data_IF_857215132420
#
_entry.id   IF_857215132420
#
_cell.length_a   1.000
_cell.length_b   1.000
_cell.length_c   1.000
_cell.angle_alpha   90.00
_cell.angle_beta   90.00
_cell.angle_gamma   90.00
#
_symmetry.space_group_name_H-M   'P 1'
#
loop_
_entity.id
_entity.type
_entity.pdbx_description
1 polymer ?
#
# COMPACT_ATOMS: atom_id res chain seq x y z
N UNK A 1 12.89 -35.49 -11.16
CA UNK A 1 13.52 -34.41 -10.79
C UNK A 1 13.15 -33.75 -9.55
N UNK A 2 14.01 -33.93 -8.49
CA UNK A 2 13.58 -33.63 -7.34
C UNK A 2 13.55 -32.11 -7.14
N UNK A 3 12.17 -31.19 -7.50
CA UNK A 3 12.58 -30.22 -7.55
C UNK A 3 12.94 -29.88 -5.91
N UNK A 4 14.55 -28.82 -5.29
CA UNK A 4 15.13 -28.46 -4.58
C UNK A 4 13.75 -27.48 -3.83
N UNK A 5 13.62 -28.43 -2.72
CA UNK A 5 12.29 -28.00 -1.79
C UNK A 5 13.53 -26.64 -1.11
N UNK A 6 13.26 -25.18 -1.51
CA UNK A 6 14.48 -24.04 -0.72
C UNK A 6 13.88 -24.38 0.84
N UNK A 7 14.81 -24.63 1.37
CA UNK A 7 14.61 -24.41 3.05
C UNK A 7 14.28 -22.91 3.59
N UNK A 8 13.39 -22.71 4.08
CA UNK A 8 12.92 -21.34 5.32
C UNK A 8 13.87 -21.00 6.04
N UNK A 9 14.51 -20.20 6.11
CA UNK A 9 15.11 -19.40 7.17
C UNK A 9 15.18 -18.23 7.19
N UNK A 10 14.52 -17.97 8.39
CA UNK A 10 14.01 -16.32 8.71
C UNK A 10 15.02 -16.34 10.09
N UNK A 11 15.64 -15.06 10.33
CA UNK A 11 16.26 -14.76 11.65
C UNK A 11 17.00 -16.25 12.39
N UNK A 12 17.07 -17.03 11.76
CA UNK A 12 17.93 -18.09 12.61
C UNK A 12 16.83 -19.08 13.31
N UNK A 13 15.89 -18.68 11.96
CA UNK A 13 14.70 -19.86 12.62
C UNK A 13 14.07 -20.92 11.38
N UNK A 14 14.18 -22.05 11.45
CA UNK A 14 14.16 -22.88 10.19
C UNK A 14 12.33 -23.31 10.45
N UNK A 15 11.71 -22.72 9.37
CA UNK A 15 10.59 -23.30 9.35
C UNK A 15 10.26 -24.23 7.97
N UNK A 16 9.61 -25.46 8.44
CA UNK A 16 9.57 -26.81 7.59
C UNK A 16 8.37 -26.42 6.96
N UNK A 17 7.99 -27.83 5.96
CA UNK A 17 6.76 -27.37 4.86
C UNK A 17 5.63 -28.10 6.07
N UNK A 18 4.59 -27.18 5.76
CA UNK A 18 3.54 -27.57 6.84
C UNK A 18 3.60 -26.53 7.99
N UNK A 19 4.20 -26.06 8.14
CA UNK A 19 4.31 -25.18 9.53
C UNK A 19 3.97 -23.94 9.50
N UNK A 20 3.07 -23.43 10.90
CA UNK A 20 2.83 -22.25 11.32
C UNK A 20 3.55 -21.72 12.44
N UNK A 21 4.49 -20.63 11.79
CA UNK A 21 5.06 -20.04 12.85
C UNK A 21 4.80 -18.72 13.37
N UNK A 22 4.79 -18.06 14.43
CA UNK A 22 5.20 -16.72 14.80
C UNK A 22 6.76 -16.45 14.78
N UNK A 23 7.50 -15.32 14.42
CA UNK A 23 9.01 -15.50 14.70
C UNK A 23 8.73 -13.83 15.39
N UNK A 24 9.50 -13.48 16.76
CA UNK A 24 8.89 -12.30 17.18
C UNK A 24 10.59 -11.78 17.17
N UNK A 25 10.48 -10.85 16.24
CA UNK A 25 11.80 -10.14 15.44
C UNK A 25 11.87 -9.12 16.43
N UNK A 26 13.01 -9.21 17.56
CA UNK A 26 13.50 -8.27 18.34
C UNK A 26 14.49 -6.92 18.01
N UNK A 27 13.18 -5.91 17.44
CA UNK A 27 14.50 -4.37 16.92
C UNK A 27 15.01 -3.58 18.02
N UNK A 28 14.40 -3.51 19.45
CA UNK A 28 14.84 -2.42 20.52
C UNK A 28 14.70 -3.30 21.92
N UNK A 29 15.30 -2.66 22.46
CA UNK A 29 15.17 -2.69 24.10
C UNK A 29 15.02 -1.96 24.72
N UNK A 30 13.86 -0.83 25.67
CA UNK A 30 13.64 -0.10 26.01
C UNK A 30 14.70 -0.06 27.83
N UNK A 31 14.70 1.09 27.87
CA UNK A 31 15.41 1.31 29.03
C UNK A 31 14.44 0.35 30.63
N UNK A 32 13.47 0.54 30.52
CA UNK A 32 12.68 -0.37 30.71
C UNK A 32 13.01 -1.98 31.40
N UNK A 33 14.09 -2.55 30.35
CA UNK A 33 14.21 -3.46 29.63
C UNK A 33 13.27 -4.76 29.12
N UNK A 34 11.88 -3.95 28.59
CA UNK A 34 10.91 -4.43 27.97
C UNK A 34 11.70 -4.60 26.33
N UNK A 35 11.59 -6.05 25.73
CA UNK A 35 11.78 -5.71 24.24
C UNK A 35 10.55 -5.10 23.73
N UNK A 36 10.99 -4.57 22.37
CA UNK A 36 10.12 -4.34 21.15
C UNK A 36 10.30 -4.92 20.26
N UNK A 37 9.33 -5.43 19.72
CA UNK A 37 9.20 -6.56 18.81
C UNK A 37 8.48 -6.55 17.74
N UNK A 38 9.05 -7.25 16.35
CA UNK A 38 7.88 -7.39 15.53
C UNK A 38 7.60 -8.49 15.10
N UNK A 39 6.15 -8.79 15.68
CA UNK A 39 5.16 -10.18 15.15
C UNK A 39 5.64 -10.79 13.60
N UNK A 40 6.38 -11.71 13.13
CA UNK A 40 6.34 -12.24 11.50
C UNK A 40 5.89 -13.81 11.68
N UNK A 41 4.64 -13.58 11.07
CA UNK A 41 3.72 -14.35 10.73
C UNK A 41 3.67 -15.32 10.06
N UNK A 42 4.22 -16.74 9.74
CA UNK A 42 4.70 -17.81 8.26
C UNK A 42 3.53 -18.73 8.43
N UNK A 43 2.65 -19.05 7.52
CA UNK A 43 2.10 -20.29 6.68
C UNK A 43 2.94 -20.87 5.80
N UNK A 44 3.41 -21.85 5.84
CA UNK A 44 4.02 -22.26 4.54
C UNK A 44 3.44 -23.92 4.67
N UNK A 45 2.77 -24.18 3.36
CA UNK A 45 2.27 -24.95 2.90
C UNK A 45 3.05 -26.77 2.51
N UNK A 46 2.94 -27.78 2.90
CA UNK A 46 3.49 -28.79 2.44
C UNK A 46 4.00 -28.87 0.79
N UNK A 47 3.16 -27.92 0.14
CA UNK A 47 3.31 -28.09 -1.15
C UNK A 47 4.06 -26.93 -1.74
N UNK A 48 5.36 -27.18 -2.42
CA UNK A 48 5.85 -25.72 -3.00
C UNK A 48 5.15 -24.66 -4.00
N UNK A 49 5.61 -23.33 -4.12
CA UNK A 49 5.13 -22.81 -4.62
C UNK A 49 5.60 -21.51 -4.21
N UNK A 50 5.13 -20.16 -4.71
CA UNK A 50 5.90 -19.05 -4.53
C UNK A 50 5.62 -18.71 -3.25
N UNK A 51 6.69 -17.50 -2.29
CA UNK A 51 6.79 -17.07 -1.50
C UNK A 51 6.32 -15.39 -1.23
N UNK A 52 4.92 -15.37 -0.44
CA UNK A 52 4.01 -13.70 -0.72
C UNK A 52 4.60 -13.10 0.71
N UNK A 53 5.31 -12.01 0.53
CA UNK A 53 5.50 -11.25 1.90
C UNK A 53 4.14 -9.75 1.62
N UNK A 54 3.22 -9.75 3.16
CA UNK A 54 2.23 -8.95 2.85
C UNK A 54 3.00 -8.70 4.02
N UNK A 55 2.98 -6.87 3.92
CA UNK A 55 3.11 -5.95 5.12
C UNK A 55 2.45 -4.33 5.03
N UNK A 56 2.07 -4.13 6.35
CA UNK A 56 1.64 -3.17 6.62
C UNK A 56 1.57 -2.53 7.62
N UNK A 57 1.25 -0.83 7.98
CA UNK A 57 1.95 0.22 9.23
C UNK A 57 3.06 0.04 9.23
N UNK A 58 4.01 0.63 7.47
CA UNK A 58 5.33 0.85 7.50
C UNK A 58 5.82 2.37 8.28
N UNK A 59 4.11 3.02 7.98
CA UNK A 59 3.88 4.21 8.40
C UNK A 59 2.92 3.93 9.87
N UNK A 60 3.18 3.99 11.10
CA UNK A 60 2.54 3.54 12.70
C UNK A 60 0.56 4.30 12.21
N UNK A 61 0.71 5.50 11.84
CA UNK A 61 -0.76 5.86 11.58
C UNK A 61 -1.64 5.61 10.22
N UNK A 62 -1.03 4.38 9.48
CA UNK A 62 -2.07 4.16 8.45
C UNK A 62 -2.62 2.53 8.71
N UNK A 63 -3.63 2.71 9.60
CA UNK A 63 -4.77 1.73 10.07
C UNK A 63 -5.26 0.84 9.11
N UNK A 64 -5.85 1.35 8.33
CA UNK A 64 -6.27 0.46 7.19
C UNK A 64 -5.87 -0.97 6.88
N UNK A 65 -4.32 -0.56 6.73
CA UNK A 65 -3.44 -2.09 5.90
C UNK A 65 -3.46 -2.63 6.98
N UNK A 66 -3.05 -2.54 8.44
CA UNK A 66 -3.26 -3.36 9.38
C UNK A 66 -4.40 -4.35 9.58
N UNK A 67 -6.15 -3.62 9.58
CA UNK A 67 -6.73 -4.08 9.41
C UNK A 67 -6.98 -5.16 8.05
N UNK A 68 -6.68 -4.43 6.90
CA UNK A 68 -6.28 -5.59 5.54
C UNK A 68 -6.25 -7.17 6.20
N UNK A 69 -4.56 -6.82 6.65
CA UNK A 69 -3.97 -8.21 7.32
C UNK A 69 -4.24 -8.61 8.26
N UNK A 70 -4.88 -7.98 9.23
CA UNK A 70 -5.74 -8.85 10.19
C UNK A 70 -6.54 -9.61 9.77
N UNK A 71 -7.40 -9.38 8.94
CA UNK A 71 -8.86 -10.03 8.50
C UNK A 71 -7.92 -11.11 8.17
N UNK A 72 -7.06 -10.78 6.52
CA UNK A 72 -6.49 -12.19 6.37
C UNK A 72 -6.36 -13.28 7.07
N UNK A 73 -5.83 -12.70 7.64
CA UNK A 73 -5.13 -13.95 8.94
C UNK A 73 -6.42 -14.34 9.85
N UNK A 74 -7.51 -13.27 10.25
CA UNK A 74 -8.97 -14.17 10.92
C UNK A 74 -9.36 -15.10 10.18
N UNK A 75 -9.70 -14.78 8.88
CA UNK A 75 -10.47 -15.49 7.99
C UNK A 75 -9.20 -16.57 7.05
N UNK A 76 -8.34 -16.92 7.79
CA UNK A 76 -7.18 -17.97 7.17
C UNK A 76 -7.26 -17.97 5.83
N UNK A 77 -6.96 -16.25 4.93
CA UNK A 77 -6.86 -16.30 3.38
C UNK A 77 -5.16 -16.25 3.40
N UNK A 78 -4.39 -16.13 4.68
CA UNK A 78 -3.21 -16.38 4.83
C UNK A 78 -2.48 -17.97 4.97
N UNK A 79 -3.36 -18.78 5.02
CA UNK A 79 -3.57 -19.98 4.89
C UNK A 79 -2.99 -20.84 3.28
N UNK A 80 -2.00 -20.81 2.60
CA UNK A 80 -1.62 -21.23 1.27
C UNK A 80 -1.62 -22.84 0.72
N UNK A 81 -2.73 -23.23 -0.27
CA UNK A 81 -2.28 -24.41 -0.55
C UNK A 81 -1.02 -24.92 -1.30
N UNK A 82 -0.25 -23.79 -1.22
CA UNK A 82 0.77 -24.38 -2.01
C UNK A 82 2.10 -22.80 -1.89
N UNK A 83 3.32 -22.64 -1.13
CA UNK A 83 4.07 -21.93 -1.47
C UNK A 83 4.16 -21.38 0.33
N UNK A 84 4.71 -20.50 0.36
CA UNK A 84 4.55 -19.69 2.22
C UNK A 84 3.90 -18.18 1.94
N UNK A 85 2.92 -17.52 3.11
CA UNK A 85 3.01 -16.05 3.09
C UNK A 85 3.70 -16.11 4.20
N UNK A 86 3.95 -15.18 4.47
CA UNK A 86 4.91 -14.24 5.30
C UNK A 86 4.42 -12.70 5.62
N UNK A 87 3.31 -12.92 6.99
CA UNK A 87 2.63 -11.48 6.82
C UNK A 87 3.01 -10.32 8.59
N UNK A 88 3.02 -9.70 8.28
CA UNK A 88 3.91 -8.47 9.18
C UNK A 88 2.59 -7.61 9.49
N UNK A 89 1.83 -7.48 10.25
CA UNK A 89 0.66 -6.67 10.52
C UNK A 89 1.04 -5.16 10.44
N UNK A 90 2.11 -5.24 11.52
CA UNK A 90 3.09 -3.61 12.18
C UNK A 90 4.55 -3.76 11.64
N UNK A 91 4.83 -2.76 10.89
CA UNK A 91 6.30 -3.12 10.71
C UNK A 91 6.86 -2.28 11.20
N UNK A 92 6.60 -0.94 11.32
CA UNK A 92 6.53 0.19 12.66
C UNK A 92 5.88 0.19 14.01
N UNK A 93 6.37 -1.09 14.62
CA UNK A 93 5.24 -0.97 16.37
C UNK A 93 5.67 0.46 16.79
N UNK A 94 6.70 1.19 17.19
CA UNK A 94 6.61 2.62 17.93
C UNK A 94 5.64 3.41 16.91
N UNK A 95 5.44 3.66 15.67
CA UNK A 95 4.83 4.63 15.43
C UNK A 95 3.46 4.26 15.42
N UNK A 96 2.74 2.71 15.40
CA UNK A 96 1.62 2.04 15.78
C UNK A 96 1.28 2.63 17.42
N UNK A 97 2.12 2.36 18.27
CA UNK A 97 1.84 2.63 19.88
C UNK A 97 1.53 3.90 20.00
N UNK A 98 2.44 5.03 19.35
CA UNK A 98 2.45 6.37 19.20
C UNK A 98 1.24 7.01 18.24
N UNK A 99 0.37 6.29 17.60
CA UNK A 99 -0.38 6.65 16.75
C UNK A 99 0.27 7.88 15.78
N UNK A 100 1.55 7.60 15.18
CA UNK A 100 2.77 8.15 14.13
C UNK A 100 3.19 7.73 12.98
N UNK A 101 3.54 8.70 11.89
CA UNK A 101 3.83 8.18 10.79
C UNK A 101 5.20 7.39 11.65
N UNK A 102 6.43 8.29 12.04
CA UNK A 102 7.82 8.17 12.56
C UNK A 102 8.02 7.05 13.15
N UNK A 103 9.28 6.81 13.67
CA UNK A 103 9.90 6.11 14.37
C UNK A 103 10.39 7.37 15.69
N UNK A 104 10.58 6.46 16.81
CA UNK A 104 10.78 7.96 17.93
C UNK A 104 11.72 8.77 18.01
N UNK A 105 12.92 9.11 16.89
CA UNK A 105 13.67 10.20 16.54
C UNK A 105 13.51 10.56 15.28
N UNK A 106 12.11 11.10 14.97
CA UNK A 106 11.20 11.65 13.97
C UNK A 106 11.50 11.06 12.48
N UNK A 107 12.28 9.63 12.00
CA UNK A 107 12.47 9.48 10.67
C UNK A 107 11.55 8.37 10.02
N UNK A 108 11.16 8.86 9.12
CA UNK A 108 10.20 7.68 8.37
C UNK A 108 10.85 6.69 7.87
N UNK A 109 10.51 5.56 8.18
CA UNK A 109 11.18 4.42 7.70
C UNK A 109 10.97 4.12 6.48
N UNK A 110 10.01 4.36 5.37
CA UNK A 110 10.29 4.48 4.44
C UNK A 110 10.92 5.35 3.68
N UNK A 111 12.23 6.26 4.43
CA UNK A 111 13.04 6.56 3.86
C UNK A 111 14.78 6.48 4.36
N UNK A 112 14.55 5.18 4.98
CA UNK A 112 15.70 4.68 5.94
C UNK A 112 15.97 3.31 5.02
N UNK A 113 15.01 2.63 3.72
CA UNK A 113 15.67 1.40 3.09
C UNK A 113 17.15 1.50 1.92
N UNK A 114 17.91 1.02 2.10
CA UNK A 114 17.89 -0.24 2.62
C UNK A 114 18.04 -0.90 3.69
N UNK A 115 18.62 0.75 4.51
CA UNK A 115 19.16 0.40 5.57
C UNK A 115 20.70 0.16 6.09
N UNK A 116 21.09 0.42 7.57
CA UNK A 116 22.39 -0.13 7.60
C UNK A 116 22.33 -0.96 9.38
N UNK A 117 23.34 -1.67 9.01
CA UNK A 117 23.40 -1.92 10.67
C UNK A 117 23.99 -0.98 11.67
N UNK A 118 24.67 -0.24 11.46
CA UNK A 118 25.26 0.66 12.48
C UNK A 118 24.39 2.24 12.26
N UNK A 119 23.07 1.92 11.85
CA UNK A 119 22.53 3.01 11.40
C UNK A 119 21.39 3.58 12.64
N UNK A 120 20.77 4.83 12.43
CA UNK A 120 19.25 5.04 13.51
C UNK A 120 18.48 3.76 13.60
N UNK A 121 17.71 3.78 14.53
CA UNK A 121 17.00 2.70 14.94
C UNK A 121 16.05 2.64 13.52
N UNK A 122 15.55 2.89 13.13
CA UNK A 122 14.76 2.91 11.39
C UNK A 122 15.06 2.15 10.48
N UNK A 123 16.47 3.32 10.34
CA UNK A 123 18.01 2.27 9.46
C UNK A 123 18.60 0.89 10.00
N UNK A 124 18.26 0.61 11.35
CA UNK A 124 18.42 -0.61 11.22
C UNK A 124 17.40 -1.94 11.13
N UNK A 125 15.88 -1.23 11.34
CA UNK A 125 14.86 -2.28 11.00
C UNK A 125 14.89 -2.38 9.74
N UNK A 126 14.99 -1.14 8.71
CA UNK A 126 15.22 -1.31 7.27
C UNK A 126 15.99 -2.32 6.91
N UNK A 127 17.41 -2.14 7.54
CA UNK A 127 18.49 -3.26 7.60
C UNK A 127 18.18 -4.84 7.24
N UNK A 128 17.66 -4.92 8.58
CA UNK A 128 17.33 -6.03 9.08
C UNK A 128 16.12 -7.25 7.88
N UNK A 129 14.98 -6.05 7.72
CA UNK A 129 14.07 -6.68 7.22
C UNK A 129 14.63 -6.78 5.86
N UNK A 130 15.27 -5.76 4.87
CA UNK A 130 15.90 -6.04 4.02
C UNK A 130 17.01 -7.35 3.48
N UNK A 131 17.75 -7.62 4.38
CA UNK A 131 18.79 -8.94 4.44
C UNK A 131 18.19 -10.53 5.07
N UNK A 132 17.48 -10.12 5.88
CA UNK A 132 16.74 -11.15 6.86
C UNK A 132 15.22 -12.32 6.46
N UNK A 133 14.19 -11.12 5.64
CA UNK A 133 13.11 -10.96 5.33
C UNK A 133 13.02 -10.72 3.82
N UNK A 134 12.96 -9.83 3.30
CA UNK A 134 13.11 -9.26 2.38
C UNK A 134 13.18 -10.91 0.66
N UNK A 135 14.45 -11.16 0.85
CA UNK A 135 15.02 -12.15 0.43
C UNK A 135 14.17 -13.46 0.01
N UNK A 136 13.63 -13.48 0.98
CA UNK A 136 12.58 -14.97 0.81
C UNK A 136 11.78 -14.71 0.08
N UNK A 137 10.85 -13.72 0.05
CA UNK A 137 10.02 -13.04 -1.02
C UNK A 137 10.20 -13.40 -2.77
N UNK A 138 9.14 -14.22 -3.27
CA UNK A 138 9.11 -13.66 -4.87
C UNK A 138 8.07 -13.02 -4.68
N UNK A 139 7.29 -12.28 -4.54
CA UNK A 139 6.30 -11.39 -4.21
C UNK A 139 6.15 -10.73 -2.98
N UNK A 140 5.97 -8.86 -3.30
CA UNK A 140 5.65 -8.37 -1.98
C UNK A 140 4.05 -7.90 -2.07
N UNK A 141 3.19 -7.41 -1.09
CA UNK A 141 1.91 -6.43 -1.36
C UNK A 141 2.26 -5.47 -0.29
N UNK A 142 2.12 -4.20 0.19
CA UNK A 142 2.63 -3.53 0.96
C UNK A 142 1.41 -2.64 1.35
N UNK A 143 0.71 -1.86 2.41
CA UNK A 143 -0.55 -1.75 2.55
C UNK A 143 -0.37 -0.57 3.52
N UNK A 144 -0.64 1.02 2.37
CA UNK A 144 -0.51 2.32 3.06
C UNK A 144 -2.02 2.80 2.79
N UNK A 145 -1.90 4.08 3.33
CA UNK A 145 -2.66 5.29 3.18
C UNK A 145 -2.23 6.49 2.66
N UNK A 146 -3.48 7.33 2.34
CA UNK A 146 -2.78 8.68 2.46
C UNK A 146 -2.16 9.00 3.69
N UNK A 147 -1.28 10.02 3.80
CA UNK A 147 -0.28 10.54 5.05
C UNK A 147 -1.47 12.13 5.71
N UNK A 148 -1.89 11.93 6.69
CA UNK A 148 -2.48 12.57 7.70
C UNK A 148 -4.02 12.85 6.88
N UNK A 149 -4.32 14.18 7.02
CA UNK A 149 -5.79 14.12 6.62
C UNK A 149 -6.31 14.19 4.25
N UNK A 150 -5.16 13.55 4.31
CA UNK A 150 -5.23 12.94 2.68
C UNK A 150 -6.01 11.92 2.25
N UNK A 151 -7.23 11.82 1.75
CA UNK A 151 -7.37 10.51 1.64
C UNK A 151 -7.48 10.01 -0.02
N UNK A 152 -7.27 8.93 0.04
CA UNK A 152 -6.67 8.41 -0.82
C UNK A 152 -7.95 7.60 -1.78
N UNK A 153 -8.70 7.51 -3.06
CA UNK A 153 -9.20 7.01 -3.58
C UNK A 153 -8.36 5.48 -3.92
N UNK A 154 -9.03 4.30 -3.76
CA UNK A 154 -8.02 2.86 -3.81
C UNK A 154 -7.18 2.59 -5.18
N UNK A 155 -6.08 2.61 -4.75
CA UNK A 155 -5.22 2.31 -5.81
C UNK A 155 -3.83 1.85 -5.29
N UNK A 156 -3.30 1.52 -7.16
CA UNK A 156 -2.24 0.56 -6.74
C UNK A 156 -1.22 1.28 -7.09
N UNK A 157 0.29 1.97 -7.02
CA UNK A 157 1.21 2.57 -7.38
C UNK A 157 2.45 1.62 -8.24
N UNK A 158 2.53 1.92 -9.44
CA UNK A 158 3.40 0.85 -10.11
C UNK A 158 4.12 1.81 -11.17
N UNK A 159 5.43 1.04 -11.42
CA UNK A 159 6.32 1.53 -11.92
C UNK A 159 6.24 2.24 -13.35
N UNK A 160 6.17 2.82 -13.96
CA UNK A 160 6.09 3.07 -15.72
C UNK A 160 6.63 2.22 -16.46
N UNK A 161 6.54 1.78 -17.16
CA UNK A 161 7.21 0.45 -18.25
C UNK A 161 7.47 -0.44 -17.65
N UNK A 162 6.88 -0.65 -16.40
CA UNK A 162 6.98 -2.28 -15.63
C UNK A 162 5.60 -3.34 -16.29
N UNK A 163 5.62 -3.92 -17.55
CA UNK A 163 4.51 -4.38 -18.18
C UNK A 163 4.24 -5.72 -16.70
N UNK A 164 5.19 -6.43 -15.85
CA UNK A 164 4.77 -7.61 -15.52
C UNK A 164 3.85 -6.95 -14.17
N UNK A 165 4.64 -5.83 -13.46
CA UNK A 165 3.22 -5.41 -12.26
C UNK A 165 1.86 -4.57 -12.85
N UNK A 166 2.27 -4.19 -13.94
CA UNK A 166 1.19 -3.33 -14.63
C UNK A 166 0.16 -4.98 -14.51
N UNK A 167 0.20 -5.90 -14.98
CA UNK A 167 -0.37 -7.27 -14.97
C UNK A 167 -1.07 -7.73 -14.12
N UNK A 168 -0.23 -7.64 -12.88
CA UNK A 168 -0.53 -8.15 -11.29
C UNK A 168 -1.37 -6.63 -10.59
N UNK A 169 -1.44 -5.71 -11.31
CA UNK A 169 -2.17 -4.92 -10.51
C UNK A 169 -3.55 -4.88 -11.43
N UNK A 170 -3.72 -5.00 -12.46
CA UNK A 170 -4.54 -5.49 -13.21
C UNK A 170 -5.31 -6.80 -12.50
N UNK A 171 -4.93 -7.87 -11.79
CA UNK A 171 -4.94 -9.12 -11.19
C UNK A 171 -6.12 -8.58 -9.85
N UNK A 172 -4.95 -7.54 -8.95
CA UNK A 172 -5.57 -7.08 -8.18
C UNK A 172 -6.53 -6.16 -7.86
N UNK A 173 -6.83 -5.76 -9.03
CA UNK A 173 -8.05 -4.86 -9.48
C UNK A 173 -8.42 -4.28 -8.27
N UNK A 174 -7.85 -2.75 -8.44
CA UNK A 174 -8.90 -1.78 -7.58
C UNK A 174 -8.96 -0.73 -8.22
N UNK A 175 -9.75 0.62 -8.21
CA UNK A 175 -10.45 1.56 -9.16
C UNK A 175 -9.16 2.04 -9.95
N UNK A 176 -7.95 2.47 -9.06
CA UNK A 176 -6.53 2.92 -10.08
C UNK A 176 -5.64 2.20 -10.30
N UNK A 177 -4.58 2.07 -10.75
CA UNK A 177 -3.15 1.69 -11.48
C UNK A 177 -2.66 2.84 -11.67
N UNK A 178 -1.97 3.81 -10.95
CA UNK A 178 -1.24 4.99 -11.07
C UNK A 178 0.14 4.59 -11.68
N UNK A 179 0.69 5.11 -12.50
CA UNK A 179 1.98 5.25 -12.77
C UNK A 179 2.58 6.24 -12.18
N UNK A 180 3.61 5.67 -11.01
CA UNK A 180 4.69 6.69 -10.58
C UNK A 180 6.10 6.26 -10.01
N UNK A 181 6.47 7.12 -10.87
CA UNK A 181 8.11 7.20 -10.01
C UNK A 181 8.66 6.23 -8.62
N UNK A 182 9.79 5.42 -8.60
CA UNK A 182 9.54 5.40 -7.21
C UNK A 182 10.98 6.44 -6.39
N UNK A 183 10.39 6.90 -5.73
CA UNK A 183 11.22 7.42 -4.43
C UNK A 183 11.99 6.74 -3.90
N UNK A 184 13.72 7.09 -4.29
CA UNK A 184 14.49 6.60 -3.49
C UNK A 184 14.47 6.74 -1.80
N UNK A 185 15.45 5.55 -1.15
CA UNK A 185 15.11 4.69 -0.24
C UNK A 185 14.04 4.26 0.44
N UNK A 186 13.10 3.84 -0.33
CA UNK A 186 12.00 3.15 -0.38
C UNK A 186 12.11 1.62 0.16
N UNK A 187 10.94 1.21 0.62
CA UNK A 187 10.49 -0.47 0.45
C UNK A 187 10.27 -0.70 -0.91
N UNK A 188 9.19 -0.26 -1.62
CA UNK A 188 9.28 -0.05 -2.80
C UNK A 188 10.61 -0.58 -4.26
N UNK A 189 11.16 0.94 -3.91
CA UNK A 189 12.79 0.76 -4.73
C UNK A 189 13.63 -0.47 -4.37
N UNK A 190 13.53 -0.39 -2.67
CA UNK A 190 14.55 -1.61 -2.52
C UNK A 190 14.09 -3.15 -3.07
N UNK A 191 12.89 -3.73 -3.33
CA UNK A 191 12.32 -4.29 -3.82
C UNK A 191 12.36 -4.63 -4.95
N UNK A 192 12.33 -3.40 -6.18
CA UNK A 192 12.57 -3.28 -7.37
C UNK A 192 14.18 -3.21 -7.99
N UNK A 193 15.38 -2.96 -6.92
CA UNK A 193 16.30 -3.53 -7.47
C UNK A 193 17.14 -4.91 -7.20
N UNK A 194 16.11 -5.49 -6.36
CA UNK A 194 16.31 -6.97 -5.95
C UNK A 194 15.36 -7.86 -6.86
N UNK A 195 14.52 -7.32 -7.82
CA UNK A 195 13.86 -7.70 -8.96
C UNK A 195 12.78 -8.46 -8.30
N UNK A 196 11.87 -8.16 -7.14
CA UNK A 196 11.19 -8.62 -6.41
C UNK A 196 9.77 -7.75 -6.67
N UNK A 197 8.20 -8.12 -7.35
CA UNK A 197 7.42 -7.87 -8.01
C UNK A 197 7.12 -7.61 -6.90
N UNK A 198 6.55 -5.63 -6.81
CA UNK A 198 5.65 -5.09 -5.27
C UNK A 198 4.55 -4.47 -5.25
N UNK A 199 3.19 -5.11 -5.15
CA UNK A 199 2.38 -4.32 -5.22
C UNK A 199 2.19 -3.01 -3.62
N UNK A 200 2.03 -2.17 -4.57
CA UNK A 200 2.01 -0.96 -3.31
C UNK A 200 0.59 -0.54 -3.16
N UNK A 201 -0.19 -0.85 -2.57
CA UNK A 201 -1.64 -0.59 -2.32
C UNK A 201 -1.54 0.90 -1.50
N UNK A 202 -2.16 1.80 -2.10
CA UNK A 202 -2.95 2.82 -0.77
C UNK A 202 -4.14 2.59 -1.18
N UNK A 203 -4.96 3.55 -0.10
CA UNK A 203 -6.46 3.20 0.15
C UNK A 203 -6.68 4.45 1.76
N UNK A 204 -8.10 5.22 1.57
CA UNK A 204 -8.05 6.03 2.65
C UNK A 204 -7.28 7.10 3.15
N UNK A 205 -7.03 7.36 4.46
CA UNK A 205 -6.27 8.23 4.81
C UNK A 205 -5.74 7.73 6.52
N UNK A 206 -4.92 8.41 7.05
CA UNK A 206 -4.07 8.06 8.33
C UNK A 206 -5.25 8.33 9.16
N UNK A 207 -5.41 7.78 10.96
CA UNK A 207 -6.35 6.82 11.83
C UNK A 207 -7.78 6.98 10.82
N UNK A 208 -8.23 6.43 10.01
CA UNK A 208 -9.36 6.09 10.00
C UNK A 208 -9.31 4.35 9.71
N UNK A 209 -10.25 4.27 9.71
CA UNK A 209 -10.89 2.77 9.72
C UNK A 209 -11.86 2.70 8.93
N UNK A 210 -11.86 2.29 7.61
CA UNK A 210 -12.78 2.77 6.82
C UNK A 210 -12.83 1.08 5.84
N UNK A 211 -13.81 0.61 5.97
CA UNK A 211 -14.01 -0.75 5.64
C UNK A 211 -14.55 -1.24 4.25
N UNK A 212 -14.70 -0.21 3.15
CA UNK A 212 -14.94 0.03 2.17
C UNK A 212 -13.39 -0.71 1.13
N UNK A 213 -12.19 0.34 2.19
CA UNK A 213 -10.76 0.63 2.07
C UNK A 213 -10.16 -0.95 2.13
N UNK A 214 -10.72 -1.41 3.24
CA UNK A 214 -10.61 -2.64 3.79
C UNK A 214 -10.73 -3.62 3.09
N UNK A 215 -12.05 -3.62 2.30
CA UNK A 215 -12.56 -4.62 1.11
C UNK A 215 -11.82 -4.30 0.09
N UNK A 216 -11.37 -3.74 -0.19
CA UNK A 216 -10.82 -3.56 -1.80
C UNK A 216 -9.03 -4.58 -1.40
N UNK A 217 -8.33 -3.99 -0.37
CA UNK A 217 -7.21 -4.61 0.38
C UNK A 217 -7.78 -6.15 -0.06
N UNK A 218 -8.44 -6.56 1.04
CA UNK A 218 -8.38 -8.00 1.09
C UNK A 218 -8.95 -8.68 -0.20
N UNK A 219 -10.14 -8.09 -0.97
CA UNK A 219 -10.42 -9.16 -2.49
C UNK A 219 -8.93 -8.54 -2.91
N UNK A 220 -8.10 -7.63 -3.24
CA UNK A 220 -7.24 -7.84 -4.59
C UNK A 220 -6.23 -8.54 -4.13
N UNK A 221 -6.03 -9.01 -2.43
CA UNK A 221 -5.06 -10.27 -1.97
C UNK A 221 -5.39 -11.47 -2.29
N UNK A 222 -6.91 -11.73 -2.48
CA UNK A 222 -7.49 -12.76 -2.90
C UNK A 222 -7.34 -13.11 -4.29
N UNK A 223 -7.34 -12.43 -5.19
CA UNK A 223 -7.27 -12.22 -6.43
C UNK A 223 -6.30 -12.39 -6.72
N UNK A 224 -4.91 -12.14 -5.91
CA UNK A 224 -3.09 -12.02 -6.85
C UNK A 224 -3.24 -13.60 -6.11
N UNK A 225 -3.61 -13.70 -4.92
CA UNK A 225 -3.06 -15.04 -4.54
C UNK A 225 -3.72 -16.37 -5.12
N UNK A 226 -4.90 -15.93 -5.65
CA UNK A 226 -5.48 -17.01 -6.60
C UNK A 226 -5.00 -17.31 -7.60
N UNK A 227 -4.37 -15.83 -8.16
CA UNK A 227 -3.63 -15.78 -9.49
C UNK A 227 -2.01 -16.50 -9.82
N UNK A 228 -1.96 -16.64 -8.77
CA UNK A 228 -0.32 -17.66 -8.30
C UNK A 228 -0.76 -18.64 -7.69
N UNK A 229 -1.66 -19.60 -7.75
CA UNK A 229 -2.78 -20.79 -7.54
C UNK A 229 -2.01 -21.15 -6.24
N UNK A 230 -2.03 -20.38 -5.07
CA UNK A 230 -1.56 -20.31 -3.66
C UNK A 230 -3.07 -20.38 -3.42
N UNK A 231 -4.72 -20.10 -3.54
CA UNK A 231 -5.52 -19.66 -2.34
C UNK A 231 -6.65 -20.80 -3.19
N UNK A 232 -6.84 -21.32 -1.66
CA UNK A 232 -8.07 -22.32 -2.17
C UNK A 232 -9.34 -21.77 -2.48
N UNK A 233 -9.84 -22.74 -3.46
CA UNK A 233 -11.54 -22.52 -3.98
C UNK A 233 -12.05 -22.32 -3.13
N UNK A 234 -12.57 -22.23 -1.85
CA UNK A 234 -13.53 -22.32 -0.89
C UNK A 234 -13.87 -20.63 -0.99
N UNK A 235 -12.51 -19.81 -0.72
CA UNK A 235 -12.50 -18.54 -0.51
C UNK A 235 -13.19 -17.55 -1.48
N UNK A 236 -13.97 -18.65 -2.34
CA UNK A 236 -14.64 -17.78 -3.55
C UNK A 236 -14.44 -16.41 -4.04
N UNK A 237 -13.38 -16.55 -4.72
CA UNK A 237 -12.43 -15.19 -5.46
C UNK A 237 -13.51 -14.86 -6.70
N UNK A 238 -14.52 -13.78 -6.37
CA UNK A 238 -14.86 -13.34 -7.40
C UNK A 238 -14.15 -12.06 -8.43
N UNK A 239 -14.66 -12.16 -9.74
CA UNK A 239 -14.07 -11.41 -10.53
C UNK A 239 -14.70 -9.86 -10.79
N UNK A 240 -13.99 -8.99 -11.06
CA UNK A 240 -14.16 -8.03 -10.70
C UNK A 240 -14.69 -7.21 -11.83
N UNK A 241 -16.14 -6.66 -11.34
CA UNK A 241 -17.23 -5.85 -12.50
C UNK A 241 -16.89 -4.66 -13.30
N UNK A 242 -15.74 -4.41 -12.98
CA UNK A 242 -14.78 -3.42 -13.76
C UNK A 242 -13.24 -3.21 -13.89
N UNK A 243 -12.65 -3.18 -15.45
CA UNK A 243 -11.56 -2.88 -14.66
C UNK A 243 -10.79 -2.00 -14.11
N UNK A 244 -9.71 -1.70 -13.74
CA UNK A 244 -9.05 -0.88 -13.05
C UNK A 244 -8.39 0.13 -14.11
N UNK A 245 -8.40 1.39 -13.66
CA UNK A 245 -8.32 2.35 -14.65
C UNK A 245 -6.72 3.00 -14.49
N UNK A 246 -6.06 3.05 -15.34
CA UNK A 246 -4.63 3.47 -15.97
C UNK A 246 -4.39 5.04 -15.53
N UNK A 247 -3.76 5.36 -14.42
CA UNK A 247 -3.68 6.91 -14.55
C UNK A 247 -2.06 7.17 -15.12
N UNK A 248 -1.73 7.56 -16.05
CA UNK A 248 -0.52 7.54 -16.53
C UNK A 248 0.20 9.22 -16.28
N UNK A 249 -0.79 10.21 -16.11
CA UNK A 249 -0.35 11.42 -15.90
C UNK A 249 -1.19 11.83 -14.86
N UNK A 250 -0.33 12.87 -13.71
CA UNK A 250 -1.62 13.24 -12.35
C UNK A 250 -0.87 14.91 -11.88
N UNK A 251 -1.76 15.35 -11.44
CA UNK A 251 -0.80 16.64 -11.30
C UNK A 251 -1.69 16.80 -9.61
N UNK A 252 -1.27 17.43 -9.09
CA UNK A 252 -1.57 18.41 -7.58
C UNK A 252 -2.61 19.93 -7.64
N UNK A 253 -3.95 19.80 -7.32
CA UNK A 253 -4.40 21.14 -7.12
C UNK A 253 -4.03 21.53 -5.92
N UNK A 254 -3.72 22.86 -6.11
CA UNK A 254 -2.97 23.81 -5.08
C UNK A 254 -3.99 24.61 -4.28
N UNK A 255 -4.42 24.54 -3.01
CA UNK A 255 -4.86 25.87 -2.41
C UNK A 255 -4.67 27.02 -3.15
N UNK A 256 -5.26 28.47 -3.68
CA UNK A 256 -4.81 29.58 -3.91
C UNK A 256 -5.00 30.86 -2.76
N UNK A 257 -5.96 30.28 -1.46
CA UNK A 257 -6.49 30.83 -0.28
C UNK A 257 -6.10 30.22 0.88
N UNK A 258 -5.96 30.75 1.93
CA UNK A 258 -6.15 30.35 3.20
C UNK A 258 -7.07 30.07 3.50
N UNK A 259 -7.90 29.24 4.18
CA UNK A 259 -9.17 29.18 5.23
C UNK A 259 -9.81 28.17 5.35
N UNK A 260 -11.62 28.24 5.19
CA UNK A 260 -11.98 27.08 5.69
C UNK A 260 -12.53 26.04 4.88
N UNK A 261 -12.27 25.06 4.49
CA UNK A 261 -12.08 24.56 3.41
C UNK A 261 -13.18 23.00 2.90
N UNK A 262 -14.54 23.25 2.23
CA UNK A 262 -15.51 23.08 2.08
C UNK A 262 -15.17 21.91 0.60
N UNK A 263 -15.57 20.58 0.98
CA UNK A 263 -15.45 19.62 -0.33
C UNK A 263 -16.97 19.82 -0.69
N UNK A 264 -16.73 19.70 -2.33
CA UNK A 264 -18.14 19.60 -2.67
C UNK A 264 -17.93 17.95 -3.89
N UNK A 265 -17.05 17.73 -3.62
CA UNK A 265 -17.00 16.25 -4.49
C UNK A 265 -15.66 15.15 -3.76
N UNK A 266 -16.17 14.32 -3.70
CA UNK A 266 -15.67 12.88 -3.40
C UNK A 266 -14.67 12.20 -4.16
N UNK A 267 -13.35 11.33 -3.78
CA UNK A 267 -12.38 10.42 -4.26
C UNK A 267 -13.16 9.86 -5.38
N UNK A 268 -12.71 9.09 -6.10
CA UNK A 268 -12.89 8.12 -6.99
C UNK A 268 -13.84 8.75 -7.95
N UNK A 269 -14.55 9.76 -8.07
CA UNK A 269 -15.12 10.57 -9.56
C UNK A 269 -14.44 11.21 -10.52
N UNK A 270 -14.96 11.09 -11.71
CA UNK A 270 -14.58 11.79 -12.84
C UNK A 270 -15.49 13.24 -13.02
N UNK A 271 -14.36 13.97 -12.99
CA UNK A 271 -15.43 15.88 -13.27
C UNK A 271 -14.73 16.08 -14.42
N UNK A 272 -15.55 17.04 -14.51
CA UNK A 272 -15.53 18.12 -16.03
C UNK A 272 -14.16 19.18 -16.16
N UNK A 273 -13.68 19.68 -16.70
CA UNK A 273 -12.95 20.97 -16.83
C UNK A 273 -13.91 21.65 -16.12
N UNK A 274 -13.79 22.75 -15.19
CA UNK A 274 -14.00 23.85 -14.27
C UNK A 274 -15.22 23.53 -13.32
N UNK A 275 -15.34 22.30 -13.24
CA UNK A 275 -16.52 21.65 -12.29
C UNK A 275 -15.92 22.45 -10.68
N UNK A 276 -17.00 22.89 -9.51
CA UNK A 276 -16.35 23.36 -8.65
C UNK A 276 -16.01 21.72 -7.28
N UNK A 277 -15.00 21.73 -7.25
CA UNK A 277 -14.17 20.51 -6.40
C UNK A 277 -14.44 20.93 -4.88
N UNK A 278 -14.35 22.55 -4.74
CA UNK A 278 -14.50 22.57 -3.37
C UNK A 278 -14.64 24.33 -3.02
N UNK A 279 -15.36 24.59 -1.96
CA UNK A 279 -14.92 26.11 -1.88
C UNK A 279 -14.10 26.50 -0.23
N UNK A 280 -13.57 27.40 -0.40
CA UNK A 280 -12.50 28.02 0.16
C UNK A 280 -13.13 29.35 1.32
N UNK A 281 -13.47 29.53 2.45
CA UNK A 281 -14.08 31.05 2.83
C UNK A 281 -12.89 31.19 4.45
N UNK A 282 -13.26 32.83 4.60
CA UNK A 282 -12.29 33.30 5.58
C UNK A 282 -14.12 32.76 6.53
N UNK A 283 -13.66 33.12 8.00
CA UNK A 283 -14.58 33.27 9.32
C UNK A 283 -14.85 34.13 9.26
N UNK A 284 -14.57 35.09 8.69
CA UNK A 284 -15.73 36.84 9.11
C UNK A 284 -16.90 36.91 7.89
N UNK A 285 -16.55 35.80 7.19
CA UNK A 285 -18.23 35.83 5.93
C UNK A 285 -17.67 37.22 4.62
N UNK A 286 -16.24 37.34 4.72
CA UNK A 286 -15.90 38.26 3.75
C UNK A 286 -15.26 37.96 2.22
N UNK A 287 -14.90 36.52 2.26
CA UNK A 287 -14.20 36.02 1.42
C UNK A 287 -14.83 34.48 1.08
N UNK A 288 -15.23 34.09 -0.36
CA UNK A 288 -16.00 32.56 -1.07
C UNK A 288 -14.89 33.16 -2.12
N UNK A 289 -14.07 32.02 -2.08
CA UNK A 289 -13.35 31.10 -3.58
C UNK A 289 -13.36 29.96 -3.88
N UNK A 290 -13.90 29.62 -4.94
CA UNK A 290 -14.15 28.44 -5.77
C UNK A 290 -12.78 27.45 -6.32
N UNK A 291 -12.71 26.68 -5.70
CA UNK A 291 -11.40 26.03 -6.15
C UNK A 291 -11.65 24.84 -7.43
N UNK A 292 -12.08 25.11 -8.79
CA UNK A 292 -11.88 24.73 -10.09
C UNK A 292 -11.37 23.43 -10.74
N UNK A 293 -11.48 22.70 -11.05
CA UNK A 293 -11.27 21.55 -11.89
C UNK A 293 -10.36 22.23 -12.91
N UNK A 294 -9.32 22.09 -13.16
CA UNK A 294 -8.16 22.55 -14.27
C UNK A 294 -8.20 21.30 -15.91
N UNK A 295 -9.02 20.77 -15.98
CA UNK A 295 -8.85 19.75 -16.54
C UNK A 295 -10.58 18.66 -16.38
N UNK A 296 -10.95 18.12 -17.30
CA UNK A 296 -11.23 16.97 -17.16
C UNK A 296 -10.38 15.62 -16.37
N UNK A 297 -11.25 14.62 -15.61
CA UNK A 297 -10.24 13.94 -14.57
C UNK A 297 -11.07 13.25 -13.39
N UNK A 298 -10.19 11.88 -13.34
CA UNK A 298 -10.33 11.53 -12.09
C UNK A 298 -9.57 12.07 -10.70
N UNK A 299 -10.71 12.30 -9.70
CA UNK A 299 -10.26 12.71 -8.44
C UNK A 299 -9.36 11.65 -7.68
N UNK A 300 -8.36 11.23 -7.60
CA UNK A 300 -7.62 10.28 -7.24
C UNK A 300 -6.87 10.66 -5.76
N UNK A 301 -6.84 11.93 -5.23
CA UNK A 301 -6.72 12.03 -3.61
C UNK A 301 -7.14 13.48 -3.16
N UNK A 302 -7.99 13.08 -2.14
CA UNK A 302 -8.53 14.76 -1.81
C UNK A 302 -7.82 14.88 -0.12
N UNK A 303 -7.91 16.18 0.15
CA UNK A 303 -7.43 16.50 1.38
C UNK A 303 -8.58 16.77 1.98
N UNK A 304 -9.01 16.41 3.41
CA UNK A 304 -10.27 16.40 4.00
C UNK A 304 -10.03 17.26 5.46
N UNK A 305 -8.74 18.32 4.97
CA UNK A 305 -8.34 18.79 6.58
C UNK A 305 -9.74 20.31 6.55
N UNK A 306 -10.27 20.37 7.31
CA UNK A 306 -11.06 21.64 7.69
C UNK A 306 -10.48 22.74 7.56
N UNK A 307 -9.19 23.31 7.45
CA UNK A 307 -8.73 24.06 7.36
C UNK A 307 -7.26 23.92 6.16
N UNK A 308 -6.81 24.96 5.47
CA UNK A 308 -6.30 24.95 4.25
C UNK A 308 -5.25 26.35 4.22
N UNK A 309 -3.84 26.09 4.10
CA UNK A 309 -3.04 27.16 3.87
C UNK A 309 -2.74 27.41 2.12
N UNK A 310 -2.89 28.38 1.42
CA UNK A 310 -2.28 29.08 0.47
C UNK A 310 -1.11 28.23 0.07
N UNK A 311 -1.13 27.73 -1.04
CA UNK A 311 0.09 26.37 -2.05
C UNK A 311 -0.36 24.86 -1.31
N UNK A 312 -1.35 24.56 0.07
CA UNK A 312 -1.61 22.81 0.21
C UNK A 312 -2.23 22.61 -0.97
N UNK A 313 -1.40 21.17 -0.55
CA UNK A 313 -1.91 20.43 -2.53
C UNK A 313 -3.30 19.80 -1.67
N UNK A 314 -4.45 19.90 -2.21
CA UNK A 314 -5.52 19.56 -1.63
C UNK A 314 -6.56 18.73 -2.50
N UNK A 315 -6.07 18.23 -3.83
CA UNK A 315 -6.62 17.57 -4.74
C UNK A 315 -5.29 16.68 -5.48
N UNK A 316 -5.68 15.56 -5.71
CA UNK A 316 -4.67 15.08 -6.90
C UNK A 316 -5.97 14.50 -7.83
N UNK A 317 -5.76 15.21 -9.29
CA UNK A 317 -6.34 14.46 -10.44
C UNK A 317 -5.45 13.98 -11.29
N UNK A 318 -6.11 13.24 -12.06
CA UNK A 318 -5.63 12.40 -13.53
C UNK A 318 -5.73 13.90 -14.59
N UNK A 319 -4.32 13.70 -15.32
CA UNK A 319 -4.62 15.04 -16.58
C UNK A 319 -4.90 14.06 -17.92
N UNK A 320 -4.89 12.75 -18.59
CA UNK A 320 -5.20 12.41 -19.57
C UNK A 320 -6.96 11.67 -19.54
N UNK A 321 -7.52 11.71 -20.73
CA UNK A 321 -8.38 10.86 -20.35
C UNK A 321 -8.03 9.89 -20.84
N UNK A 322 -8.14 8.69 -20.02
CA UNK A 322 -8.02 7.25 -19.61
C UNK A 322 -8.92 6.47 -19.90
N UNK A 323 -9.23 6.38 -20.88
CA UNK A 323 -9.84 5.65 -21.98
C UNK A 323 -8.97 4.62 -22.60
N UNK A 324 -9.10 3.05 -22.41
CA UNK A 324 -8.22 2.54 -23.01
C UNK A 324 -8.10 2.39 -24.13
N UNK A 325 -7.19 2.61 -24.84
CA UNK A 325 -7.00 2.71 -26.54
C UNK A 325 -7.84 1.44 -26.97
N UNK A 326 -8.48 1.55 -28.14
CA UNK A 326 -9.10 0.76 -28.47
C UNK A 326 -8.13 -0.58 -28.96
N UNK A 327 -6.25 -0.30 -29.31
CA UNK A 327 -6.05 -1.25 -29.52
C UNK A 327 -5.58 -2.07 -28.19
N UNK A 328 -5.13 -1.33 -27.40
CA UNK A 328 -5.46 -2.21 -26.06
C UNK A 328 -6.89 -3.23 -25.31
N UNK A 329 -7.56 -2.90 -26.66
CA UNK A 329 -8.78 -3.57 -26.14
C UNK A 329 -8.84 -4.89 -27.00
N UNK A 330 -7.97 -5.03 -28.18
CA UNK A 330 -7.66 -6.28 -29.36
C UNK A 330 -7.03 -7.08 -28.38
N UNK A 331 -5.49 -6.68 -27.72
CA UNK A 331 -4.91 -7.57 -26.69
C UNK A 331 -5.21 -8.43 -25.93
N UNK A 332 -6.75 -7.99 -25.39
CA UNK A 332 -7.00 -8.68 -24.54
C UNK A 332 -7.97 -9.82 -24.48
N UNK A 333 -8.45 -9.92 -25.85
CA UNK A 333 -9.47 -10.97 -26.92
C UNK A 333 -8.31 -12.19 -27.17
N UNK A 334 -7.37 -11.87 -27.35
CA UNK A 334 -6.67 -13.34 -27.50
C UNK A 334 -5.93 -13.74 -26.25
#
# INVERSE_FOLDING_TARGET
>A
MSEFIKTLEILGEKIELGESRTIDFNIAKLYTSTNIEIPIIIERSIHPGPTVLITAAIHGDEINGVEIVRQLISRKINKPKRGTIISIPILNVFGFLNTDRAFPDGRDLNRSFPGNRRGSLASRVAYFFTNEVLPHADYCIDFHTGGASRFNAPQVRINPGDKNLLKLAKVFNVPFSVLSKNLKKTYRTTCNKKGIPIILFEGGKSLESNSQIVNYGVRGTKRLLYYLDMLDSKFNVTNPSRDTVVIEKSRWIRAQKSGLFHLKIKCNQLVEKGAILATITDPYGKMKFNVMAPNKGYIINVNQAPIVHQGDAIFHISTKDNQPKEEEREMLNE
#
